data_IF_287791984341
#
_entry.id   IF_287791984341
#
_cell.length_a   1.000
_cell.length_b   1.000
_cell.length_c   1.000
_cell.angle_alpha   90.00
_cell.angle_beta   90.00
_cell.angle_gamma   90.00
#
_symmetry.space_group_name_H-M   'P 1'
#
loop_
_entity.id
_entity.type
_entity.pdbx_description
1 polymer ?
#
# COMPACT_ATOMS: atom_id res chain seq x y z
N UNK A 1 31.47 4.51 -43.99
CA UNK A 1 31.85 3.93 -42.77
C UNK A 1 32.04 4.93 -41.73
N UNK A 2 30.78 4.63 -40.88
CA UNK A 2 30.24 5.25 -39.20
C UNK A 2 29.15 5.19 -38.58
N UNK A 3 29.11 4.70 -37.91
CA UNK A 3 27.48 4.77 -36.82
C UNK A 3 26.90 2.82 -36.96
N UNK A 4 27.56 2.02 -37.35
CA UNK A 4 27.17 0.94 -36.74
C UNK A 4 27.80 0.28 -35.24
N UNK A 5 27.06 0.43 -34.21
CA UNK A 5 27.90 0.39 -33.15
C UNK A 5 27.56 1.27 -31.77
N UNK A 6 25.96 1.42 -31.95
CA UNK A 6 24.95 2.27 -30.70
C UNK A 6 23.84 1.92 -30.53
N UNK A 7 23.50 0.95 -30.91
CA UNK A 7 21.74 0.07 -30.81
C UNK A 7 21.81 -1.16 -30.20
N UNK A 8 23.03 -1.26 -29.17
CA UNK A 8 22.93 -2.54 -28.45
C UNK A 8 22.39 -2.01 -26.61
N UNK A 9 22.86 -1.34 -26.46
CA UNK A 9 22.59 -0.64 -25.64
C UNK A 9 20.86 0.30 -25.27
N UNK A 10 20.18 -0.06 -25.64
CA UNK A 10 18.91 0.34 -25.74
C UNK A 10 17.68 -0.45 -25.41
N UNK A 11 18.06 -1.57 -25.30
CA UNK A 11 16.74 -2.77 -24.70
C UNK A 11 16.74 -3.49 -23.37
N UNK A 12 17.57 -2.82 -22.50
CA UNK A 12 18.29 -3.23 -21.35
C UNK A 12 17.58 -2.22 -20.06
N UNK A 13 16.35 -1.46 -20.33
CA UNK A 13 15.77 -0.54 -19.20
C UNK A 13 13.98 -1.21 -18.97
N UNK A 14 13.78 -1.69 -18.00
CA UNK A 14 12.53 -1.35 -17.48
C UNK A 14 12.08 -2.97 -18.31
N UNK A 15 11.97 -4.21 -17.73
CA UNK A 15 11.40 -5.08 -17.03
C UNK A 15 12.07 -5.60 -15.91
N UNK A 16 11.90 -4.44 -14.72
CA UNK A 16 11.79 -4.99 -13.60
C UNK A 16 10.42 -4.91 -13.13
N UNK A 17 9.77 -6.45 -13.81
CA UNK A 17 8.92 -6.84 -13.30
C UNK A 17 8.73 -7.74 -12.44
N UNK A 18 8.95 -6.85 -11.34
CA UNK A 18 9.66 -7.53 -9.80
C UNK A 18 8.79 -8.98 -9.91
N UNK A 19 9.63 -9.60 -8.70
CA UNK A 19 9.10 -10.78 -8.70
C UNK A 19 8.10 -10.98 -7.68
N UNK A 20 8.02 -10.34 -7.27
CA UNK A 20 7.04 -9.37 -5.93
C UNK A 20 5.67 -9.45 -6.96
N UNK A 21 5.41 -8.58 -8.11
CA UNK A 21 4.51 -8.22 -8.76
C UNK A 21 3.99 -9.59 -9.50
N UNK A 22 4.50 -10.60 -9.76
CA UNK A 22 4.23 -11.74 -10.55
C UNK A 22 3.08 -12.47 -9.07
N UNK A 23 3.89 -12.61 -7.99
CA UNK A 23 3.47 -13.13 -6.43
C UNK A 23 2.06 -12.41 -6.04
N UNK A 24 2.16 -10.91 -6.54
CA UNK A 24 0.79 -10.30 -6.55
C UNK A 24 0.03 -10.77 -7.64
N UNK A 25 -0.07 -11.04 -8.29
CA UNK A 25 -0.71 -11.14 -9.78
C UNK A 25 -1.63 -12.27 -9.89
N UNK A 26 -0.51 -13.79 -8.72
CA UNK A 26 -0.91 -15.43 -8.86
C UNK A 26 -2.24 -15.00 -7.41
N UNK A 27 -1.69 -14.52 -6.55
CA UNK A 27 -2.65 -14.02 -5.19
C UNK A 27 -3.85 -13.30 -5.64
N UNK A 28 -4.24 -12.05 -6.64
CA UNK A 28 -5.09 -12.01 -6.92
C UNK A 28 -5.58 -12.60 -8.14
N UNK A 29 -5.38 -13.12 -8.77
CA UNK A 29 -5.77 -14.42 -9.41
C UNK A 29 -6.29 -15.61 -9.55
N UNK A 30 -5.94 -15.79 -7.94
CA UNK A 30 -6.59 -16.98 -7.37
C UNK A 30 -7.67 -16.61 -6.68
N UNK A 31 -8.23 -15.46 -6.53
CA UNK A 31 -9.82 -15.01 -6.49
C UNK A 31 -10.29 -15.11 -7.63
N UNK A 32 -11.90 -15.99 -7.39
CA UNK A 32 -12.60 -15.45 -8.60
C UNK A 32 -13.30 -14.78 -9.27
N UNK A 33 -13.42 -13.68 -10.27
CA UNK A 33 -13.80 -12.72 -10.78
C UNK A 33 -15.02 -12.56 -10.41
N UNK A 34 -15.39 -10.85 -10.04
CA UNK A 34 -16.69 -10.94 -9.77
C UNK A 34 -17.93 -10.54 -10.94
N UNK A 35 -16.71 -9.55 -11.88
CA UNK A 35 -17.53 -10.09 -13.29
C UNK A 35 -15.96 -9.63 -14.52
N UNK A 36 -16.22 -10.02 -15.68
CA UNK A 36 -15.52 -9.92 -16.77
C UNK A 36 -16.27 -9.60 -17.85
N UNK A 37 -15.46 -9.10 -18.68
CA UNK A 37 -15.68 -8.12 -19.81
C UNK A 37 -14.47 -8.01 -20.63
N UNK A 38 -14.56 -6.92 -21.55
CA UNK A 38 -13.85 -7.07 -23.15
C UNK A 38 -14.02 -5.65 -22.99
N UNK A 39 -12.55 -4.68 -23.23
CA UNK A 39 -12.18 -3.36 -23.62
C UNK A 39 -12.42 -3.32 -25.06
N UNK A 40 -13.15 -1.93 -25.20
CA UNK A 40 -13.51 -1.27 -26.78
C UNK A 40 -12.49 -1.99 -27.81
N UNK A 41 -11.13 -2.13 -27.17
CA UNK A 41 -9.98 -2.20 -28.37
C UNK A 41 -10.07 -4.09 -28.19
N UNK A 42 -10.62 -4.83 -27.69
CA UNK A 42 -11.41 -6.31 -27.48
C UNK A 42 -10.13 -7.03 -26.27
N UNK A 43 -9.97 -6.65 -25.76
CA UNK A 43 -8.50 -6.92 -24.90
C UNK A 43 -9.54 -7.50 -23.83
N UNK A 44 -9.25 -8.35 -23.08
CA UNK A 44 -10.13 -9.27 -21.65
C UNK A 44 -9.75 -8.49 -20.52
N UNK A 45 -10.77 -8.51 -19.43
CA UNK A 45 -10.53 -7.71 -18.24
C UNK A 45 -11.09 -8.35 -17.23
N UNK A 46 -11.17 -8.57 -15.83
CA UNK A 46 -11.58 -8.74 -15.12
C UNK A 46 -11.82 -8.09 -13.51
N UNK A 47 -12.82 -8.07 -13.29
CA UNK A 47 -12.99 -7.50 -11.62
C UNK A 47 -13.18 -8.32 -10.63
N UNK A 48 -12.44 -7.70 -9.58
CA UNK A 48 -12.04 -8.31 -8.72
C UNK A 48 -12.88 -7.08 -7.30
N UNK A 49 -14.24 -6.90 -6.93
CA UNK A 49 -14.72 -6.03 -6.28
C UNK A 49 -14.53 -6.20 -4.96
N UNK A 50 -13.90 -5.64 -3.76
CA UNK A 50 -13.99 -5.88 -2.31
C UNK A 50 -14.90 -4.90 -1.54
N UNK A 51 -15.62 -5.02 -0.36
CA UNK A 51 -16.31 -4.43 0.30
C UNK A 51 -15.51 -3.95 1.45
N UNK A 52 -15.72 -2.88 1.81
CA UNK A 52 -14.88 -2.55 3.37
C UNK A 52 -15.93 -1.32 3.70
N UNK A 53 -17.05 -1.87 4.81
CA UNK A 53 -17.63 -1.43 5.00
C UNK A 53 -18.77 -0.53 4.07
N UNK A 54 -18.74 1.03 4.13
CA UNK A 54 -19.79 1.69 2.73
C UNK A 54 -18.41 1.86 1.71
N UNK A 55 -17.07 1.71 1.63
CA UNK A 55 -16.43 1.99 0.77
C UNK A 55 -16.20 0.90 0.06
N UNK A 56 -16.02 0.91 -1.63
CA UNK A 56 -15.50 -0.26 -2.28
C UNK A 56 -14.27 -0.11 -2.78
N UNK A 57 -13.10 -1.09 -3.12
CA UNK A 57 -11.97 -1.42 -3.64
C UNK A 57 -12.47 -2.09 -4.80
N UNK A 58 -12.12 -1.85 -6.01
CA UNK A 58 -12.11 -2.42 -7.27
C UNK A 58 -10.30 -2.73 -7.88
N UNK A 59 -10.22 -4.18 -7.90
CA UNK A 59 -8.88 -4.76 -8.41
C UNK A 59 -9.88 -4.79 -9.75
N UNK A 60 -9.22 -4.57 -11.22
CA UNK A 60 -8.76 -4.58 -12.20
C UNK A 60 -8.11 -5.31 -12.83
N UNK A 61 -7.82 -6.31 -13.55
CA UNK A 61 -6.74 -7.36 -13.95
C UNK A 61 -6.83 -7.08 -15.64
N UNK A 62 -6.09 -6.46 -16.16
CA UNK A 62 -5.90 -7.31 -17.84
C UNK A 62 -4.58 -8.05 -17.98
N UNK A 63 -4.39 -7.79 -19.36
CA UNK A 63 -3.21 -9.23 -19.66
C UNK A 63 -1.91 -8.47 -19.78
N UNK A 64 -1.71 -7.46 -18.95
CA UNK A 64 -0.37 -7.08 -18.75
C UNK A 64 -0.59 -6.36 -17.27
N UNK A 65 -1.51 -5.85 -17.06
CA UNK A 65 -1.38 -4.97 -15.64
C UNK A 65 -2.79 -5.21 -14.67
N UNK A 66 -2.81 -4.86 -13.27
CA UNK A 66 -3.32 -4.78 -12.21
C UNK A 66 -3.39 -3.42 -11.95
N UNK A 67 -4.78 -2.83 -11.76
CA UNK A 67 -5.20 -1.71 -11.45
C UNK A 67 -6.08 -1.41 -10.30
N UNK A 68 -5.59 -0.79 -9.11
CA UNK A 68 -6.42 -1.09 -7.93
C UNK A 68 -7.69 0.50 -8.04
N UNK A 69 -8.45 0.20 -7.83
CA UNK A 69 -9.39 1.87 -7.74
C UNK A 69 -10.16 1.87 -6.56
N UNK A 70 -10.80 2.92 -5.98
CA UNK A 70 -11.17 2.93 -4.73
C UNK A 70 -12.69 3.89 -5.13
N UNK A 71 -14.05 2.85 -4.81
CA UNK A 71 -14.96 4.12 -5.31
C UNK A 71 -15.12 5.15 -4.52
N UNK A 72 -15.77 6.24 -4.60
CA UNK A 72 -15.89 7.88 -4.48
C UNK A 72 -16.76 7.88 -4.77
N UNK A 73 -18.14 8.04 -4.21
CA UNK A 73 -19.27 8.56 -4.79
C UNK A 73 -19.83 7.78 -6.48
N UNK A 74 -19.68 8.45 -7.44
CA UNK A 74 -20.28 7.57 -8.54
C UNK A 74 -19.07 7.51 -9.41
N UNK A 75 -17.53 7.37 -8.91
CA UNK A 75 -16.73 7.96 -9.84
C UNK A 75 -15.31 6.63 -8.86
N UNK A 76 -14.80 6.14 -9.98
CA UNK A 76 -13.65 5.23 -9.39
C UNK A 76 -11.92 6.21 -9.42
N UNK A 77 -11.38 6.28 -8.04
CA UNK A 77 -9.81 6.91 -8.28
C UNK A 77 -9.06 5.89 -8.14
N UNK A 78 -7.96 6.02 -9.02
CA UNK A 78 -7.03 4.94 -9.18
C UNK A 78 -6.26 5.31 -8.03
N UNK A 79 -5.61 4.12 -7.67
CA UNK A 79 -4.56 4.38 -6.65
C UNK A 79 -3.37 3.94 -6.93
N UNK A 80 -2.06 4.39 -7.15
CA UNK A 80 -1.05 4.09 -7.45
C UNK A 80 -0.43 3.30 -6.30
N UNK A 81 -0.05 1.69 -6.99
CA UNK A 81 0.95 0.98 -6.56
C UNK A 81 1.00 0.59 -5.18
N UNK A 82 0.90 1.61 -3.86
CA UNK A 82 0.99 1.40 -2.56
C UNK A 82 0.40 0.57 -1.98
N UNK A 83 -1.23 0.78 -2.46
CA UNK A 83 -2.62 -0.10 -2.47
C UNK A 83 -2.81 -1.08 -2.86
N UNK A 84 -1.84 -1.32 -4.24
CA UNK A 84 -2.00 -2.80 -4.82
C UNK A 84 -0.91 -3.80 -4.18
N UNK A 85 0.22 -4.16 -3.81
CA UNK A 85 0.89 -4.86 -2.90
C UNK A 85 0.54 -5.20 -1.57
N UNK A 86 0.48 -4.33 -0.63
CA UNK A 86 -0.62 -4.01 0.78
C UNK A 86 -2.33 -5.13 0.18
N UNK A 87 -2.98 -5.16 -0.83
CA UNK A 87 -3.94 -5.83 -1.14
C UNK A 87 -3.43 -7.01 -1.47
N UNK A 88 -2.51 -7.08 -2.22
CA UNK A 88 -1.87 -8.75 -2.64
C UNK A 88 -1.33 -9.27 -1.26
N UNK A 89 -0.69 -8.94 -0.05
CA UNK A 89 -0.58 -9.35 1.11
C UNK A 89 -1.82 -9.76 1.68
N UNK A 90 -2.91 -9.09 1.81
CA UNK A 90 -4.24 -9.39 2.51
C UNK A 90 -4.61 -10.81 1.69
N UNK A 91 -4.72 -10.54 0.58
CA UNK A 91 -5.24 -11.38 -0.04
C UNK A 91 -4.26 -13.05 0.07
N UNK A 92 -3.51 -12.67 -0.40
CA UNK A 92 -2.23 -14.53 0.03
C UNK A 92 -2.46 -14.64 1.48
N UNK A 93 -2.92 -14.21 2.58
CA UNK A 93 -3.25 -14.20 3.88
C UNK A 93 -4.01 -14.92 3.70
N UNK A 94 -5.17 -15.10 2.83
CA UNK A 94 -6.73 -15.73 2.38
C UNK A 94 -7.74 -14.67 3.90
N UNK A 95 -7.26 -13.52 4.22
CA UNK A 95 -7.83 -12.57 4.88
C UNK A 95 -9.02 -11.93 3.97
N UNK A 96 -9.59 -12.48 3.04
CA UNK A 96 -10.69 -12.32 2.24
C UNK A 96 -11.88 -13.34 2.19
N UNK A 97 -12.83 -12.80 2.15
CA UNK A 97 -13.79 -13.55 1.83
C UNK A 97 -15.32 -13.47 1.02
N UNK A 98 -15.59 -14.28 -0.29
CA UNK A 98 -16.21 -14.38 -1.08
C UNK A 98 -17.55 -14.21 -0.18
N UNK A 99 -18.60 -13.24 -1.20
CA UNK A 99 -20.10 -12.89 -0.43
C UNK A 99 -20.94 -13.24 -2.40
N UNK A 100 -21.88 -14.80 -2.66
CA UNK A 100 -22.22 -14.83 -3.76
C UNK A 100 -23.40 -13.73 -4.17
N UNK A 101 -23.82 -13.06 -3.36
CA UNK A 101 -25.20 -11.82 -3.60
C UNK A 101 -24.67 -11.30 -4.42
N UNK A 102 -25.50 -11.17 -5.53
CA UNK A 102 -25.77 -10.41 -7.02
C UNK A 102 -25.19 -8.67 -6.18
N UNK A 103 -24.52 -7.96 -6.72
CA UNK A 103 -24.03 -6.64 -6.55
C UNK A 103 -23.94 -5.56 -7.39
N UNK A 104 -24.90 -4.79 -7.23
CA UNK A 104 -24.85 -3.59 -8.70
C UNK A 104 -23.54 -2.77 -8.30
N UNK A 105 -22.97 -1.93 -8.97
CA UNK A 105 -21.39 -1.41 -8.38
C UNK A 105 -21.08 -0.36 -9.48
N UNK A 106 -21.84 1.03 -9.99
CA UNK A 106 -21.75 1.88 -10.63
C UNK A 106 -22.33 0.95 -12.36
N UNK A 107 -23.90 0.86 -12.03
CA UNK A 107 -24.36 0.31 -13.38
C UNK A 107 -23.65 -1.21 -13.96
N UNK A 108 -22.70 -1.74 -13.18
CA UNK A 108 -21.78 -2.67 -13.49
C UNK A 108 -22.43 -4.01 -12.83
N UNK A 109 -23.11 -4.80 -12.97
CA UNK A 109 -23.85 -6.09 -12.29
C UNK A 109 -22.96 -7.11 -11.79
N UNK A 110 -22.29 -7.03 -10.79
CA UNK A 110 -21.33 -8.05 -10.05
C UNK A 110 -21.99 -9.52 -9.65
N UNK A 111 -21.26 -10.41 -9.78
CA UNK A 111 -21.33 -11.54 -9.34
C UNK A 111 -20.96 -12.38 -8.33
N UNK A 112 -21.83 -11.34 -7.15
CA UNK A 112 -20.81 -11.53 -6.02
C UNK A 112 -20.18 -10.16 -5.65
N UNK A 113 -19.61 -10.43 -4.41
CA UNK A 113 -18.55 -9.38 -4.11
C UNK A 113 -17.22 -9.97 -3.19
N UNK A 114 -16.19 -9.65 -2.48
CA UNK A 114 -15.45 -10.06 -1.63
C UNK A 114 -15.87 -9.24 -0.16
N UNK A 115 -15.50 -9.80 1.14
CA UNK A 115 -14.93 -8.72 2.12
C UNK A 115 -14.11 -8.87 3.26
N UNK A 116 -13.62 -8.20 3.67
CA UNK A 116 -12.42 -8.45 4.19
C UNK A 116 -12.64 -9.05 6.00
N UNK A 117 -11.88 -10.24 6.08
CA UNK A 117 -11.99 -10.76 7.44
C UNK A 117 -11.94 -9.91 8.92
N UNK A 118 -12.43 -9.57 9.66
CA UNK A 118 -11.71 -9.08 11.01
C UNK A 118 -10.36 -8.53 10.95
N UNK A 119 -9.51 -9.16 10.52
CA UNK A 119 -7.99 -9.40 10.48
C UNK A 119 -7.65 -8.30 9.45
N UNK A 120 -7.88 -9.20 8.19
CA UNK A 120 -7.69 -8.23 6.52
C UNK A 120 -8.51 -6.63 6.82
N UNK A 121 -9.33 -6.28 7.89
CA UNK A 121 -9.75 -4.80 7.91
C UNK A 121 -9.03 -4.13 8.93
N UNK A 122 -8.50 -4.89 9.46
CA UNK A 122 -7.83 -3.89 10.17
C UNK A 122 -6.61 -3.68 9.46
N UNK A 123 -5.68 -4.50 8.80
CA UNK A 123 -5.01 -4.29 8.22
C UNK A 123 -5.03 -3.63 6.89
N UNK A 124 -6.21 -3.85 6.16
CA UNK A 124 -6.19 -2.66 5.33
C UNK A 124 -6.56 -1.16 5.51
N UNK A 125 -7.29 -0.96 7.18
CA UNK A 125 -7.30 0.41 7.22
C UNK A 125 -6.13 0.89 8.16
N UNK A 126 -5.38 0.02 8.22
CA UNK A 126 -4.02 0.52 9.01
C UNK A 126 -3.22 1.05 8.37
N UNK A 127 -3.19 0.39 6.71
CA UNK A 127 -2.21 0.31 5.61
C UNK A 127 -2.70 1.22 5.19
N UNK A 128 -4.08 1.96 5.36
CA UNK A 128 -4.41 3.19 4.45
C UNK A 128 -4.30 4.29 5.44
N UNK A 129 -4.28 4.45 6.78
CA UNK A 129 -3.62 5.41 7.39
C UNK A 129 -2.68 5.77 6.95
N UNK A 130 -1.72 4.75 7.31
CA UNK A 130 -0.19 5.23 7.17
C UNK A 130 0.05 5.83 6.18
N UNK A 131 -0.51 5.95 4.53
CA UNK A 131 -0.60 6.94 3.66
C UNK A 131 -0.90 7.59 3.56
N UNK A 132 -2.11 7.94 4.58
CA UNK A 132 -2.52 9.59 4.76
C UNK A 132 -1.57 10.26 5.55
N UNK A 133 -1.05 9.42 6.59
CA UNK A 133 0.18 10.20 7.91
C UNK A 133 1.39 10.24 6.49
N UNK A 134 1.62 9.60 5.87
CA UNK A 134 3.18 10.01 5.46
C UNK A 134 2.97 10.87 4.36
N UNK A 135 1.45 11.29 3.85
CA UNK A 135 1.70 11.92 2.69
C UNK A 135 1.32 13.59 3.47
N UNK A 136 1.28 13.43 4.95
CA UNK A 136 0.89 15.09 5.86
C UNK A 136 2.25 15.60 6.82
N UNK A 137 3.06 14.28 7.16
CA UNK A 137 3.82 14.20 8.06
C UNK A 137 5.16 13.56 7.95
N UNK A 138 6.42 13.57 7.98
CA UNK A 138 7.38 12.72 7.43
C UNK A 138 7.61 11.21 7.83
N UNK A 139 8.16 10.21 7.19
CA UNK A 139 8.74 9.15 7.55
C UNK A 139 8.39 8.35 8.99
N UNK A 140 8.82 9.15 9.71
CA UNK A 140 9.58 8.85 11.18
C UNK A 140 8.10 8.39 12.02
N UNK A 141 7.33 8.90 11.67
CA UNK A 141 5.85 9.00 12.97
C UNK A 141 4.58 7.90 12.32
N UNK A 142 4.80 7.38 10.82
CA UNK A 142 4.01 6.62 10.20
C UNK A 142 4.59 5.30 10.50
N UNK A 143 6.08 4.57 10.20
CA UNK A 143 6.30 3.70 10.72
C UNK A 143 6.17 3.39 12.15
N UNK A 144 5.72 4.08 13.37
CA UNK A 144 5.47 3.78 14.44
C UNK A 144 4.35 3.10 15.03
N UNK A 145 3.16 3.99 13.98
CA UNK A 145 1.68 3.48 14.41
C UNK A 145 1.21 1.70 13.93
N UNK A 146 1.91 2.05 12.25
CA UNK A 146 1.59 0.37 11.47
C UNK A 146 2.53 -0.53 12.32
N UNK A 147 3.79 -0.47 13.18
CA UNK A 147 4.26 -1.14 14.23
C UNK A 147 3.57 -1.67 15.52
N UNK A 148 2.92 -0.51 15.98
CA UNK A 148 1.47 -0.39 17.27
C UNK A 148 0.26 -0.93 17.12
N UNK A 149 -0.26 -1.23 15.82
CA UNK A 149 -1.36 -1.56 15.45
C UNK A 149 -1.43 -2.75 15.85
N UNK A 150 -0.92 -4.10 15.25
CA UNK A 150 -1.16 -5.14 15.85
C UNK A 150 -1.34 -5.66 17.37
N UNK A 151 -0.98 -4.83 18.20
CA UNK A 151 -0.05 -4.63 19.72
C UNK A 151 -1.64 -4.38 20.68
N UNK A 152 -2.34 -3.16 19.95
CA UNK A 152 -3.76 -3.51 20.53
C UNK A 152 -4.73 -3.37 20.44
N UNK A 153 -4.58 -5.27 19.83
CA UNK A 153 -6.10 -5.72 19.73
C UNK A 153 -5.61 -7.12 20.88
N UNK A 154 -4.32 -7.26 21.53
CA UNK A 154 -4.57 -8.50 22.55
C UNK A 154 -4.13 -8.02 23.85
N UNK A 155 -5.34 -7.94 24.16
CA UNK A 155 -5.48 -8.08 25.74
C UNK A 155 -5.45 -8.68 26.71
N UNK A 156 -4.32 -9.55 26.68
CA UNK A 156 -3.40 -10.27 27.78
C UNK A 156 -2.41 -9.80 27.83
N UNK A 157 -1.98 -9.50 29.54
CA UNK A 157 -0.83 -9.32 29.85
C UNK A 157 0.55 -10.51 29.75
N UNK A 158 1.13 -10.27 28.71
CA UNK A 158 2.23 -11.32 28.03
C UNK A 158 3.67 -9.88 28.78
N UNK A 159 4.62 -10.88 29.18
CA UNK A 159 5.76 -10.26 30.09
C UNK A 159 6.62 -9.43 28.78
N UNK A 160 6.64 -9.93 27.43
CA UNK A 160 7.15 -9.57 26.49
C UNK A 160 6.84 -8.17 25.91
N UNK A 161 5.35 -7.24 26.68
CA UNK A 161 4.50 -6.03 26.51
C UNK A 161 5.60 -5.23 27.28
N UNK A 162 6.30 -5.57 28.72
CA UNK A 162 7.12 -5.11 29.29
C UNK A 162 8.53 -5.00 29.02
N UNK A 163 9.52 -5.37 27.94
CA UNK A 163 10.21 -5.40 27.48
C UNK A 163 10.09 -4.60 26.23
N UNK A 164 8.80 -4.49 25.36
CA UNK A 164 8.75 -3.76 24.21
C UNK A 164 8.04 -2.59 24.35
N UNK A 165 7.70 -2.39 25.76
CA UNK A 165 7.67 -0.89 26.01
C UNK A 165 8.72 -0.04 26.84
N UNK A 166 9.65 -1.00 27.10
CA UNK A 166 11.08 -0.54 27.75
C UNK A 166 11.58 -0.23 26.53
N UNK A 167 11.56 -0.81 25.47
CA UNK A 167 12.41 -0.66 23.88
C UNK A 167 11.83 0.88 23.24
N UNK A 168 10.51 0.90 23.43
CA UNK A 168 9.82 2.34 22.91
C UNK A 168 9.87 3.47 24.00
N UNK A 169 10.07 3.39 25.22
CA UNK A 169 10.87 4.40 25.84
C UNK A 169 12.13 4.74 25.47
N UNK A 170 12.84 3.41 25.52
CA UNK A 170 14.25 4.16 24.76
C UNK A 170 14.41 4.49 23.29
N UNK A 171 13.43 4.33 22.69
CA UNK A 171 13.48 4.58 21.24
C UNK A 171 13.21 6.31 21.14
N UNK A 172 11.66 6.60 22.37
CA UNK A 172 11.25 7.94 22.60
C UNK A 172 12.50 8.94 22.69
N UNK A 173 13.46 8.42 23.90
CA UNK A 173 14.54 9.25 24.26
C UNK A 173 15.79 9.20 23.12
N UNK A 174 15.50 8.16 22.40
CA UNK A 174 16.72 8.53 21.04
C UNK A 174 16.47 9.46 20.45
N UNK A 175 14.96 9.32 20.03
CA UNK A 175 14.38 10.78 19.16
C UNK A 175 14.61 12.03 19.75
N UNK A 176 14.29 12.24 20.97
CA UNK A 176 14.44 13.77 21.35
C UNK A 176 15.97 14.05 21.45
N UNK A 177 16.92 13.28 21.42
CA UNK A 177 18.51 13.32 21.77
C UNK A 177 18.53 13.69 20.15
N UNK A 178 18.06 13.25 19.27
CA UNK A 178 17.97 13.02 17.56
C UNK A 178 17.88 14.56 17.33
N UNK A 179 16.36 15.01 17.79
CA UNK A 179 15.81 16.43 17.40
C UNK A 179 16.88 17.43 18.51
N UNK A 180 17.41 17.13 19.49
CA UNK A 180 18.40 18.25 20.47
C UNK A 180 19.67 18.46 19.16
N UNK A 181 20.26 17.04 18.51
CA UNK A 181 21.28 17.72 18.11
C UNK A 181 21.01 18.07 16.41
N UNK A 182 19.52 17.89 16.15
CA UNK A 182 19.20 18.47 14.92
C UNK A 182 19.23 19.81 15.02
N UNK A 183 18.85 20.14 16.28
CA UNK A 183 18.45 21.96 16.36
C UNK A 183 20.23 22.51 16.35
N UNK A 184 21.16 21.82 17.11
CA UNK A 184 22.51 22.52 17.20
C UNK A 184 23.12 22.33 15.93
N UNK A 185 22.78 21.21 15.29
CA UNK A 185 23.12 21.52 13.50
C UNK A 185 22.68 22.79 12.76
N UNK A 186 21.58 22.81 12.97
CA UNK A 186 20.83 23.79 12.51
C UNK A 186 20.94 25.11 12.91
N UNK A 187 21.78 25.26 13.66
CA UNK A 187 22.33 26.22 14.59
C UNK A 187 23.94 27.09 14.25
N UNK A 188 24.46 25.73 13.70
CA UNK A 188 26.23 25.80 13.10
C UNK A 188 25.92 25.83 12.06
N UNK A 189 25.21 25.64 11.24
CA UNK A 189 24.92 26.14 9.79
C UNK A 189 24.44 27.41 9.61
N UNK A 190 23.68 27.68 10.76
CA UNK A 190 23.57 29.60 10.39
C UNK A 190 24.98 30.48 10.89
N UNK A 191 25.68 29.59 11.58
CA UNK A 191 26.49 30.44 12.33
C UNK A 191 27.72 30.52 11.24
N UNK A 192 28.20 28.85 10.24
CA UNK A 192 28.76 29.08 9.01
C UNK A 192 28.61 29.59 8.12
N UNK A 193 27.14 30.07 8.09
CA UNK A 193 27.07 30.92 7.00
C UNK A 193 26.63 32.43 7.16
N UNK A 194 27.04 32.56 8.01
CA UNK A 194 27.39 34.05 9.06
C UNK A 194 28.91 34.34 8.20
N UNK A 195 29.29 33.36 8.66
CA UNK A 195 31.17 33.44 8.77
C UNK A 195 31.43 33.97 7.11
N UNK A 196 30.62 32.74 6.28
CA UNK A 196 30.78 32.78 4.80
C UNK A 196 30.28 34.05 4.13
N UNK A 197 29.81 34.71 4.91
CA UNK A 197 29.05 36.28 4.07
C UNK A 197 29.79 37.45 4.95
N UNK A 198 30.22 37.15 5.66
CA UNK A 198 31.87 38.76 6.18
C UNK A 198 33.11 38.28 5.45
#
# INVERSE_FOLDING_TARGET
>A
MKYILFIISLFILHDSYSQDSIACRKAIESLEPNYQGVTSKGNPYSIRAIKNKKRWVIILTDSSTISVFHKVKDSLIKKENINRDNLCMIVSKGWIKRHKEPTLLLDLTLFGYYKFTKDGRKMYNALNIGNEFEKINGIGKSVLLVLAAPFKIFGKKNRKMKEMQKELNKMKQQQQQIEKNKKEVDKMEKNIDKINKS
#
